data_IF_838009213783
#
_entry.id   IF_838009213783
#
_cell.length_a   1.000
_cell.length_b   1.000
_cell.length_c   1.000
_cell.angle_alpha   90.00
_cell.angle_beta   90.00
_cell.angle_gamma   90.00
#
_symmetry.space_group_name_H-M   'P 1'
#
loop_
_entity.id
_entity.type
_entity.pdbx_description
1 polymer ?
#
# COMPACT_ATOMS: atom_id res chain seq x y z
N UNK A 1 14.96 -2.28 2.30
CA UNK A 1 14.91 -1.81 4.12
C UNK A 1 13.65 -2.58 3.89
N UNK A 2 13.30 -2.60 4.87
CA UNK A 2 12.22 -3.75 5.59
C UNK A 2 11.72 -2.92 7.41
N UNK A 3 10.19 -2.90 7.42
CA UNK A 3 9.61 -2.44 8.67
C UNK A 3 8.46 -3.00 8.91
N UNK A 4 8.02 -3.05 9.77
CA UNK A 4 6.60 -3.78 10.49
C UNK A 4 5.57 -1.98 10.55
N UNK A 5 4.80 -2.47 10.15
CA UNK A 5 3.87 -1.38 10.60
C UNK A 5 2.11 -1.70 10.58
N UNK A 6 1.01 -0.83 11.66
CA UNK A 6 -0.21 -1.38 11.15
C UNK A 6 -0.87 -0.72 10.13
N UNK A 7 -1.58 -1.14 9.80
CA UNK A 7 -2.61 -0.86 8.44
C UNK A 7 -3.49 0.12 9.24
N UNK A 8 -3.39 1.21 9.03
CA UNK A 8 -4.73 2.67 9.77
C UNK A 8 -6.03 2.77 8.78
N UNK A 9 -5.40 2.84 7.38
CA UNK A 9 -6.59 3.09 6.80
C UNK A 9 -6.13 2.87 5.53
N UNK A 10 -7.06 2.61 3.97
CA UNK A 10 -6.73 1.91 3.00
C UNK A 10 -7.85 2.69 1.72
N UNK A 11 -7.71 2.85 0.97
CA UNK A 11 -8.46 4.39 -0.15
C UNK A 11 -8.95 2.92 -0.48
N UNK A 12 -10.40 2.79 -1.37
CA UNK A 12 -10.61 2.02 -2.17
C UNK A 12 -9.82 1.77 -3.70
N UNK A 13 -9.94 0.89 -4.42
CA UNK A 13 -9.34 0.11 -5.97
C UNK A 13 -9.80 1.71 -6.72
N UNK A 14 -8.41 2.80 -7.17
CA UNK A 14 -8.67 3.31 -8.24
C UNK A 14 -7.87 3.00 -9.56
N UNK A 15 -8.41 3.22 -10.33
CA UNK A 15 -8.33 2.61 -12.05
C UNK A 15 -7.99 3.94 -12.78
N UNK A 16 -6.17 3.96 -13.09
CA UNK A 16 -5.66 5.35 -13.98
C UNK A 16 -5.75 4.57 -15.22
N UNK A 17 -5.93 5.78 -16.52
CA UNK A 17 -5.60 5.49 -17.57
C UNK A 17 -4.31 6.53 -18.57
N UNK A 18 -3.28 5.88 -18.66
CA UNK A 18 -2.54 6.69 -19.31
C UNK A 18 -1.96 6.26 -20.56
N UNK A 19 -1.20 7.41 -21.25
CA UNK A 19 -0.71 7.09 -22.60
C UNK A 19 0.52 6.08 -22.90
N UNK A 20 1.03 5.20 -21.45
CA UNK A 20 1.40 3.99 -21.78
C UNK A 20 0.44 2.89 -21.03
N UNK A 21 -0.49 2.98 -21.07
CA UNK A 21 -1.12 1.76 -20.88
C UNK A 21 -2.34 2.46 -19.67
N UNK A 22 -3.96 1.69 -19.19
CA UNK A 22 -4.29 1.63 -18.11
C UNK A 22 -4.13 0.32 -17.05
N UNK A 23 -4.28 0.93 -15.80
CA UNK A 23 -3.83 0.42 -14.71
C UNK A 23 -5.07 0.81 -13.65
N UNK A 24 -4.40 -0.01 -12.81
CA UNK A 24 -5.32 0.21 -10.88
C UNK A 24 -4.27 0.32 -9.79
N UNK A 25 -4.62 1.16 -9.25
CA UNK A 25 -3.88 1.28 -7.62
C UNK A 25 -4.39 1.36 -6.35
N UNK A 26 -3.78 1.24 -5.74
CA UNK A 26 -4.37 1.13 -3.98
C UNK A 26 -3.32 2.33 -3.33
N UNK A 27 -4.07 3.36 -2.50
CA UNK A 27 -3.55 3.38 -1.60
C UNK A 27 -3.57 3.45 0.11
N UNK A 28 -2.66 3.16 0.74
CA UNK A 28 -2.57 2.70 2.15
C UNK A 28 -1.50 3.03 3.00
N UNK A 29 -2.75 4.01 4.38
CA UNK A 29 -1.58 4.68 5.36
C UNK A 29 -1.30 4.02 6.38
N UNK A 30 -0.29 3.38 6.48
CA UNK A 30 0.45 2.92 7.29
C UNK A 30 1.08 3.47 9.04
N UNK A 31 0.84 3.45 9.85
CA UNK A 31 1.90 3.90 11.03
C UNK A 31 2.38 3.25 11.74
N UNK A 32 3.79 3.54 12.28
CA UNK A 32 4.42 3.05 12.98
C UNK A 32 3.86 3.02 15.20
N UNK A 33 4.42 2.60 15.34
CA UNK A 33 4.76 2.56 17.06
C UNK A 33 5.21 4.16 17.64
N UNK A 34 6.21 4.97 16.67
CA UNK A 34 6.67 5.80 17.03
C UNK A 34 5.90 7.09 16.52
N UNK A 35 4.74 7.06 16.43
CA UNK A 35 3.57 7.93 15.90
C UNK A 35 3.88 8.31 14.53
N UNK A 36 5.08 7.82 13.21
CA UNK A 36 5.61 8.48 12.36
C UNK A 36 4.46 7.31 11.44
N UNK A 37 3.92 8.19 10.24
CA UNK A 37 2.65 7.58 8.83
C UNK A 37 3.39 7.80 8.33
N UNK A 38 3.30 6.77 6.75
CA UNK A 38 3.75 6.10 5.85
C UNK A 38 2.27 5.86 4.84
N UNK A 39 2.79 6.64 3.39
CA UNK A 39 1.88 6.25 2.38
C UNK A 39 2.36 5.38 1.57
N UNK A 40 1.78 3.93 1.40
CA UNK A 40 2.65 3.03 0.34
C UNK A 40 1.35 2.98 -0.73
N UNK A 41 1.99 3.00 -1.77
CA UNK A 41 1.25 2.67 -3.00
C UNK A 41 1.25 1.62 -3.52
N UNK A 42 0.98 0.69 -4.08
CA UNK A 42 0.44 -0.57 -4.89
C UNK A 42 -0.01 -0.36 -6.15
N UNK A 43 0.49 -1.21 -6.92
CA UNK A 43 0.34 -0.80 -8.61
C UNK A 43 -0.34 -2.58 -8.75
N UNK A 44 -1.37 -2.61 -10.18
CA UNK A 44 -1.55 -3.85 -10.78
C UNK A 44 -1.80 -5.23 -9.97
N UNK A 45 -1.22 -6.19 -10.48
CA UNK A 45 -0.69 -7.37 -9.81
C UNK A 45 -0.65 -7.22 -7.88
N UNK A 46 0.37 -6.14 -7.93
CA UNK A 46 0.57 -5.85 -6.43
C UNK A 46 -1.18 -5.81 -5.58
N UNK A 47 -1.46 -5.29 -6.28
CA UNK A 47 -3.18 -4.45 -5.72
C UNK A 47 -3.65 -6.01 -5.64
N UNK A 48 -4.02 -6.95 -6.53
CA UNK A 48 -4.86 -8.20 -6.37
C UNK A 48 -3.81 -9.16 -5.73
N UNK A 49 -2.82 -9.03 -4.95
CA UNK A 49 -1.61 -10.08 -4.79
C UNK A 49 -2.16 -9.86 -3.28
N UNK A 50 -1.94 -8.34 -2.78
CA UNK A 50 -1.89 -7.86 -1.60
C UNK A 50 -3.24 -7.28 -1.20
N UNK A 51 -4.08 -7.64 -1.88
CA UNK A 51 -5.69 -6.75 -1.46
C UNK A 51 -6.03 -7.48 0.54
N UNK A 52 -5.67 -8.29 0.32
CA UNK A 52 -6.53 -9.49 1.68
C UNK A 52 -5.59 -8.85 3.08
N UNK A 53 -4.24 -9.02 2.52
CA UNK A 53 -3.50 -8.68 3.25
C UNK A 53 -3.11 -7.20 4.15
N UNK A 54 -3.46 -6.63 3.29
CA UNK A 54 -3.00 -5.04 3.97
C UNK A 54 -4.99 -4.14 4.12
N UNK A 55 -5.68 -5.20 5.21
CA UNK A 55 -6.90 -4.61 5.63
C UNK A 55 -6.83 -3.76 7.37
N UNK A 56 -7.17 -2.55 7.33
CA UNK A 56 -7.05 -1.95 8.27
C UNK A 56 -6.92 -2.55 9.39
N UNK A 57 -6.44 -2.23 10.24
CA UNK A 57 -5.84 -3.16 11.69
C UNK A 57 -5.02 -4.18 11.95
N UNK A 58 -4.64 -4.40 10.65
CA UNK A 58 -3.67 -5.34 10.47
C UNK A 58 -2.33 -5.19 10.19
N UNK A 59 -1.61 -5.73 11.42
CA UNK A 59 -0.16 -5.55 11.23
C UNK A 59 1.16 -6.32 10.18
N UNK A 60 1.71 -5.85 9.33
CA UNK A 60 2.47 -6.04 8.19
C UNK A 60 3.81 -5.85 8.50
N UNK A 61 4.30 -6.61 7.67
CA UNK A 61 5.84 -6.63 7.39
C UNK A 61 5.55 -6.15 6.06
N UNK A 62 6.59 -5.04 5.62
CA UNK A 62 6.73 -4.20 4.59
C UNK A 62 8.66 -4.65 4.20
N UNK A 63 9.12 -5.13 3.08
CA UNK A 63 10.00 -4.73 2.84
C UNK A 63 10.09 -4.46 0.93
N UNK A 64 11.50 -4.34 0.89
CA UNK A 64 11.59 -4.36 -0.86
C UNK A 64 10.89 -3.26 -1.54
N UNK A 65 10.47 -2.37 -0.97
CA UNK A 65 9.45 -1.56 -1.85
C UNK A 65 10.17 0.04 -2.42
N UNK A 66 10.11 0.75 -3.35
CA UNK A 66 10.67 1.63 -3.60
C UNK A 66 10.08 2.89 -2.93
N UNK A 67 11.40 3.77 -2.48
CA UNK A 67 10.84 5.04 -1.79
C UNK A 67 10.98 6.14 -2.94
N UNK A 68 10.13 6.91 -2.88
CA UNK A 68 10.41 8.14 -3.86
C UNK A 68 10.35 9.45 -3.11
#
# INVERSE_FOLDING_TARGET
>A
WAFVCRVLSRSPIREYTNLRGGGRLIEIYVGDAAGDTIRITLFNEAVTAFYDVVSPGSTCYFSAGRIK
#
